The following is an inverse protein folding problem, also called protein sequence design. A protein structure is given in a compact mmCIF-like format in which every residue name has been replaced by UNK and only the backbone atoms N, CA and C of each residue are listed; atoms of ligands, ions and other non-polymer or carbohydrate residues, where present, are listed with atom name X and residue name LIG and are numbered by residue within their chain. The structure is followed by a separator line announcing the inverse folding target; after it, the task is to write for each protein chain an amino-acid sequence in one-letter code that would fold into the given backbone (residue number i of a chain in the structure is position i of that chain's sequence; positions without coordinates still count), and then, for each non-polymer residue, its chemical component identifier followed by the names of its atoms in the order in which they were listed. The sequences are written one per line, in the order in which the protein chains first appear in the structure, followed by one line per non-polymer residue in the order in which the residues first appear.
data_IF_832132236856
#
_entry.id   IF_832132236856
#
_cell.length_a   1.000
_cell.length_b   1.000
_cell.length_c   1.000
_cell.angle_alpha   90.00
_cell.angle_beta   90.00
_cell.angle_gamma   90.00
#
_symmetry.space_group_name_H-M   'P 1'
#
loop_
_entity.id
_entity.type
_entity.pdbx_description
1 polymer ?
#
# COMPACT_ATOMS: atom_id res chain seq x y z
N UNK A 1 -44.15 -10.32 13.74
CA UNK A 1 -45.24 -8.78 13.71
C UNK A 1 -44.39 -9.00 12.62
N UNK A 2 -45.36 -9.06 11.59
CA UNK A 2 -45.49 -8.05 10.43
C UNK A 2 -46.71 -7.30 10.52
N UNK A 3 -46.19 -6.01 10.09
CA UNK A 3 -47.30 -5.06 9.97
C UNK A 3 -47.90 -4.49 9.17
N UNK A 4 -48.59 -5.73 8.75
CA UNK A 4 -48.95 -5.36 6.75
C UNK A 4 -49.96 -4.02 6.95
N UNK A 5 -49.34 -2.67 7.40
CA UNK A 5 -49.75 -1.49 7.70
C UNK A 5 -49.12 -0.59 6.68
N UNK A 6 -50.09 0.04 5.60
CA UNK A 6 -49.81 0.94 4.52
C UNK A 6 -48.78 1.98 4.79
N UNK A 7 -47.96 2.88 4.07
CA UNK A 7 -47.96 3.83 4.72
C UNK A 7 -48.50 5.05 4.88
N UNK A 8 -50.12 5.37 4.58
CA UNK A 8 -51.00 5.82 4.87
C UNK A 8 -51.64 5.98 6.17
N UNK A 9 -51.85 4.70 6.96
CA UNK A 9 -52.21 4.08 7.58
C UNK A 9 -50.97 4.71 9.12
N UNK A 10 -50.01 4.26 8.73
CA UNK A 10 -48.93 4.59 9.60
C UNK A 10 -49.02 5.95 9.97
N UNK A 11 -49.04 7.06 8.86
CA UNK A 11 -49.17 8.44 8.93
C UNK A 11 -50.42 9.00 9.23
N UNK A 12 -51.24 7.73 9.61
CA UNK A 12 -52.42 8.65 10.39
C UNK A 12 -52.19 8.14 11.87
N UNK A 13 -51.68 7.37 12.18
CA UNK A 13 -51.53 7.28 13.64
C UNK A 13 -51.07 7.93 14.72
N UNK A 14 -51.96 8.99 15.88
CA UNK A 14 -51.20 10.05 16.04
C UNK A 14 -50.03 10.09 17.01
N UNK A 15 -49.68 9.02 17.13
CA UNK A 15 -48.07 8.53 17.65
C UNK A 15 -47.01 8.94 16.76
N UNK A 16 -47.48 8.80 15.27
CA UNK A 16 -46.38 8.99 14.14
C UNK A 16 -46.39 10.35 14.01
N UNK A 17 -44.86 10.93 13.53
CA UNK A 17 -45.20 12.12 12.66
C UNK A 17 -44.98 12.35 11.39
N UNK A 18 -45.99 12.62 10.52
CA UNK A 18 -46.18 12.36 9.38
C UNK A 18 -44.74 12.75 8.24
N UNK A 19 -44.34 13.21 8.63
CA UNK A 19 -42.91 13.37 7.60
C UNK A 19 -41.67 11.80 7.90
N UNK A 20 -41.88 11.26 9.32
CA UNK A 20 -40.94 10.21 9.63
C UNK A 20 -40.83 8.93 8.96
N UNK A 21 -42.05 8.48 8.64
CA UNK A 21 -42.04 7.09 7.99
C UNK A 21 -41.97 7.16 6.43
N UNK A 22 -42.20 8.25 5.84
CA UNK A 22 -41.55 9.11 4.37
C UNK A 22 -40.25 8.61 4.05
N UNK A 23 -39.61 9.85 4.84
CA UNK A 23 -37.80 9.34 4.64
C UNK A 23 -37.49 7.94 4.94
N UNK A 24 -37.83 7.04 6.03
CA UNK A 24 -37.30 6.08 6.50
C UNK A 24 -37.97 4.79 5.26
N UNK A 25 -38.84 5.06 4.15
CA UNK A 25 -39.22 4.39 3.43
C UNK A 25 -38.40 4.74 2.10
N UNK A 26 -37.80 5.79 2.23
CA UNK A 26 -36.95 6.54 1.17
C UNK A 26 -35.59 5.69 1.35
N UNK A 27 -35.17 5.64 2.35
CA UNK A 27 -33.87 5.25 2.80
C UNK A 27 -33.65 3.53 2.94
N UNK A 28 -34.90 3.00 3.17
CA UNK A 28 -34.72 1.43 2.97
C UNK A 28 -34.98 1.03 1.61
N UNK A 29 -35.91 1.71 0.62
CA UNK A 29 -35.95 1.49 -0.33
C UNK A 29 -34.34 1.75 -1.13
N UNK A 30 -33.58 2.72 -0.95
CA UNK A 30 -32.17 2.95 -1.38
C UNK A 30 -31.38 1.88 -0.73
N UNK A 31 -31.61 1.05 0.72
CA UNK A 31 -30.68 -0.11 1.14
C UNK A 31 -30.92 -0.64 0.55
N UNK A 32 -32.41 -1.23 -0.42
CA UNK A 32 -32.62 -2.18 -0.79
C UNK A 32 -31.98 -2.31 -2.43
N UNK A 33 -31.28 -1.45 -3.08
CA UNK A 33 -31.13 -0.82 -3.75
C UNK A 33 -31.86 -0.33 -5.03
N UNK A 34 -32.99 -0.63 -4.77
CA UNK A 34 -34.02 0.23 -5.48
C UNK A 34 -33.95 2.03 -5.65
N UNK A 35 -32.60 2.32 -5.56
CA UNK A 35 -32.29 3.82 -5.66
C UNK A 35 -32.07 4.36 -7.16
N UNK A 36 -31.75 6.06 -7.44
CA UNK A 36 -31.83 5.81 -8.47
C UNK A 36 -30.41 5.50 -9.21
N UNK A 37 -30.07 5.76 -10.58
CA UNK A 37 -28.82 4.99 -10.77
C UNK A 37 -27.67 5.35 -10.29
N UNK A 38 -26.84 4.67 -9.64
CA UNK A 38 -25.52 5.31 -9.02
C UNK A 38 -25.61 5.27 -7.50
N UNK A 39 -27.04 5.40 -7.07
CA UNK A 39 -27.04 5.18 -5.53
C UNK A 39 -26.42 4.05 -4.76
N UNK A 40 -25.21 4.22 -3.64
CA UNK A 40 -24.81 3.22 -2.76
C UNK A 40 -25.98 2.86 -2.24
N UNK A 41 -26.16 2.11 -2.03
CA UNK A 41 -26.97 1.06 -0.53
C UNK A 41 -26.01 2.19 0.95
N UNK A 42 -26.71 1.69 2.39
CA UNK A 42 -25.66 1.88 3.35
C UNK A 42 -25.02 1.45 3.46
N UNK A 43 -24.69 -0.26 3.44
CA UNK A 43 -23.41 -1.22 3.53
C UNK A 43 -22.59 -0.55 2.30
N UNK A 44 -22.55 -0.53 1.04
CA UNK A 44 -21.77 -0.19 0.38
C UNK A 44 -20.99 1.27 0.66
N UNK A 45 -21.55 2.37 0.73
CA UNK A 45 -20.83 3.88 1.57
C UNK A 45 -19.96 3.39 2.54
N UNK A 46 -20.22 2.62 3.88
CA UNK A 46 -19.82 2.20 4.91
C UNK A 46 -18.59 1.37 4.54
N UNK A 47 -18.06 0.39 3.71
CA UNK A 47 -17.25 -0.05 2.92
C UNK A 47 -16.40 1.05 2.22
N UNK A 48 -16.95 1.44 1.56
CA UNK A 48 -16.24 2.60 0.35
C UNK A 48 -15.25 4.36 1.74
N UNK A 49 -16.20 4.48 2.59
CA UNK A 49 -15.43 5.13 3.63
C UNK A 49 -14.44 4.30 4.36
N UNK A 50 -14.79 3.08 4.77
CA UNK A 50 -13.59 2.21 5.24
C UNK A 50 -12.34 2.23 3.95
N UNK A 51 -12.53 1.63 2.90
CA UNK A 51 -11.32 1.44 2.22
C UNK A 51 -10.86 2.67 1.82
N UNK A 52 -11.47 3.78 1.64
CA UNK A 52 -10.60 5.31 1.49
C UNK A 52 -9.86 5.95 2.95
N UNK A 53 -10.18 4.97 4.21
CA UNK A 53 -9.00 5.21 5.52
C UNK A 53 -8.26 4.61 5.08
N UNK A 54 -8.04 3.23 4.80
CA UNK A 54 -7.17 2.16 4.28
C UNK A 54 -5.95 3.02 3.31
N UNK A 55 -6.92 3.10 2.50
CA UNK A 55 -6.05 3.68 0.68
C UNK A 55 -5.39 4.78 1.40
N UNK A 56 -5.39 5.61 2.32
CA UNK A 56 -4.58 7.05 2.83
C UNK A 56 -3.89 6.20 4.24
N UNK A 57 -3.61 5.37 4.67
CA UNK A 57 -3.08 4.66 5.40
C UNK A 57 -1.89 4.46 4.88
N UNK A 58 -2.14 3.62 3.86
CA UNK A 58 -1.08 2.59 2.92
C UNK A 58 -0.72 3.72 2.21
N UNK A 59 -0.87 4.57 1.63
CA UNK A 59 -0.20 5.81 1.12
C UNK A 59 1.04 6.72 1.68
N UNK A 60 0.38 6.81 3.28
CA UNK A 60 1.68 7.33 4.09
C UNK A 60 2.73 6.21 4.37
N UNK A 61 2.41 4.93 4.42
CA UNK A 61 3.64 3.84 4.72
C UNK A 61 4.27 3.52 3.74
N UNK A 62 3.79 3.90 2.35
CA UNK A 62 4.52 3.31 1.28
C UNK A 62 4.54 4.76 0.52
N UNK A 63 4.67 5.82 0.82
CA UNK A 63 5.29 6.86 0.31
C UNK A 63 6.35 7.43 1.19
N UNK A 64 7.11 6.98 2.17
CA UNK A 64 8.05 7.11 2.88
C UNK A 64 9.41 6.39 2.10
N UNK A 65 9.13 4.62 2.26
CA UNK A 65 10.14 3.94 1.78
C UNK A 65 9.99 4.08 0.09
N UNK A 66 8.98 5.02 -0.70
CA UNK A 66 9.02 4.83 -2.17
C UNK A 66 10.16 6.10 -2.35
N UNK A 67 9.65 7.45 -1.67
CA UNK A 67 10.92 8.07 -1.89
C UNK A 67 12.58 7.96 -1.44
N UNK A 68 12.21 7.04 -0.39
CA UNK A 68 14.07 6.74 -0.24
C UNK A 68 14.58 5.47 -1.41
N UNK A 69 13.76 4.88 -1.47
CA UNK A 69 14.55 3.74 -2.69
C UNK A 69 14.48 4.28 -4.12
N UNK A 70 13.29 5.60 -4.67
CA UNK A 70 13.57 6.33 -5.64
C UNK A 70 15.37 7.46 -5.42
N UNK A 71 15.29 8.45 -4.54
CA UNK A 71 16.55 8.20 -3.75
C UNK A 71 18.08 7.72 -4.09
N UNK A 72 18.02 6.12 -3.46
CA UNK A 72 19.11 5.37 -3.62
C UNK A 72 19.11 4.91 -5.29
N UNK A 73 17.92 5.00 -5.86
CA UNK A 73 18.29 4.20 -7.21
C UNK A 73 18.51 5.46 -8.08
N UNK A 74 19.15 6.73 -7.78
CA UNK A 74 19.36 7.82 -8.62
C UNK A 74 20.90 8.10 -7.88
N UNK A 75 20.97 7.77 -6.63
CA UNK A 75 22.53 7.91 -5.98
C UNK A 75 23.63 6.71 -6.15
N UNK A 76 22.85 6.06 -6.43
CA UNK A 76 23.79 4.40 -7.11
C UNK A 76 25.01 4.76 -8.19
N UNK A 77 24.33 5.88 -8.88
CA UNK A 77 24.70 6.59 -10.19
C UNK A 77 26.11 7.74 -9.61
N UNK A 78 26.31 7.78 -8.42
CA UNK A 78 26.52 9.16 -8.07
C UNK A 78 28.17 8.65 -6.96
N UNK A 79 27.90 7.38 -6.63
CA UNK A 79 29.14 6.57 -5.97
C UNK A 79 30.53 6.52 -7.04
N UNK A 80 31.12 7.17 -7.49
CA UNK A 80 32.54 6.92 -7.96
C UNK A 80 33.35 6.34 -7.29
N UNK A 81 33.59 5.40 -7.08
CA UNK A 81 34.61 5.10 -5.99
C UNK A 81 36.09 6.37 -6.40
N UNK A 82 36.67 5.93 -5.61
CA UNK A 82 38.12 6.53 -5.48
C UNK A 82 38.97 6.36 -6.24
N UNK A 83 39.62 7.12 -7.47
CA UNK A 83 40.22 6.39 -8.79
C UNK A 83 41.39 5.40 -7.61
N UNK A 84 41.76 5.24 -7.27
CA UNK A 84 42.73 4.44 -6.24
C UNK A 84 42.21 3.20 -5.56
N UNK A 85 40.88 2.80 -5.72
CA UNK A 85 40.15 1.58 -5.02
C UNK A 85 40.19 0.67 -5.70
N UNK A 86 40.72 0.78 -7.42
CA UNK A 86 40.95 -0.51 -8.39
C UNK A 86 41.94 -0.36 -8.50
N UNK A 87 43.22 0.26 -7.69
CA UNK A 87 44.47 -0.24 -7.58
C UNK A 87 44.94 -1.28 -6.69
N UNK A 88 44.40 -1.02 -4.93
CA UNK A 88 43.94 -2.22 -4.14
C UNK A 88 43.56 -3.55 -4.41
N UNK A 89 42.83 -3.64 -5.37
CA UNK A 89 42.50 -5.09 -5.65
C UNK A 89 43.80 -5.38 -6.91
N UNK A 90 44.38 -4.75 -7.34
CA UNK A 90 45.76 -5.15 -8.34
C UNK A 90 47.02 -5.66 -7.51
N UNK A 91 47.05 -4.85 -6.45
CA UNK A 91 48.30 -5.17 -5.61
C UNK A 91 47.84 -6.20 -4.73
N UNK A 92 46.81 -7.10 -4.50
CA UNK A 92 46.78 -8.53 -4.19
C UNK A 92 46.76 -9.45 -4.91
N UNK A 93 46.80 -9.82 -6.46
CA UNK A 93 47.03 -10.93 -6.83
C UNK A 93 48.50 -10.74 -7.56
N UNK A 94 49.13 -9.73 -7.55
CA UNK A 94 50.72 -9.50 -8.08
C UNK A 94 51.49 -10.50 -6.95
N UNK A 95 51.40 -10.06 -5.58
CA UNK A 95 52.15 -10.79 -4.09
C UNK A 95 51.72 -12.19 -4.69
N UNK A 96 50.74 -12.88 -4.56
CA UNK A 96 50.51 -14.06 -4.76
C UNK A 96 51.35 -14.93 -5.97
N UNK A 97 51.75 -14.54 -7.04
CA UNK A 97 52.27 -14.96 -8.20
C UNK A 97 53.54 -14.85 -7.94
N UNK A 98 54.40 -13.81 -7.23
CA UNK A 98 55.96 -13.91 -6.95
C UNK A 98 55.93 -14.64 -5.61
N UNK A 99 55.31 -15.62 -4.39
CA UNK A 99 55.59 -16.50 -3.74
C UNK A 99 55.48 -17.62 -4.44
N UNK A 100 54.31 -17.79 -5.15
CA UNK A 100 54.54 -19.47 -6.05
C UNK A 100 55.71 -19.83 -6.63
N UNK A 101 56.48 -18.72 -6.91
CA UNK A 101 57.96 -19.34 -7.60
C UNK A 101 58.98 -18.94 -6.43
N UNK A 102 58.80 -18.24 -6.01
CA UNK A 102 59.89 -18.40 -4.86
C UNK A 102 59.99 -19.71 -4.24
N UNK A 103 59.00 -20.23 -3.66
CA UNK A 103 59.15 -21.77 -3.14
C UNK A 103 59.42 -23.03 -3.68
N UNK A 104 59.32 -23.01 -5.49
CA UNK A 104 59.78 -23.79 -6.06
C UNK A 104 61.29 -23.85 -6.74
N UNK A 105 61.99 -22.95 -5.87
CA UNK A 105 63.58 -22.76 -6.36
C UNK A 105 64.00 -23.50 -4.81
N UNK A 106 63.41 -23.72 -3.58
CA UNK A 106 64.49 -24.05 -2.66
C UNK A 106 63.94 -25.32 -2.58
N UNK A 107 63.24 -25.99 -3.47
CA UNK A 107 63.21 -27.55 -3.44
C UNK A 107 63.82 -28.55 -3.94
N UNK A 108 64.50 -27.81 -5.12
CA UNK A 108 65.07 -28.33 -5.96
C UNK A 108 67.06 -28.17 -5.50
N UNK A 109 67.38 -28.30 -4.13
CA UNK A 109 68.82 -28.04 -3.88
C UNK A 109 68.64 -28.33 -2.09
N UNK A 110 68.38 -30.08 -2.30
CA UNK A 110 68.51 -30.65 -1.11
C UNK A 110 68.87 -31.91 -1.83
#
# INVERSE_FOLDING_TARGET
MSSDKTVAEVARDPEASPEGPRGWVKRARGDRGEGPAGALTGAEREELARLRRTVRELEKTVGVPGKAAAFFAQDKMRWTPPRDAASATRRRRRTTILQVTAWRCCAVHE
#
